data_IF_946038830749
#
_entry.id   IF_946038830749
#
_cell.length_a   1.000
_cell.length_b   1.000
_cell.length_c   1.000
_cell.angle_alpha   90.00
_cell.angle_beta   90.00
_cell.angle_gamma   90.00
#
_symmetry.space_group_name_H-M   'P 1'
#
loop_
_entity.id
_entity.type
_entity.pdbx_description
1 polymer ?
#
# COMPACT_ATOMS: atom_id res chain seq x y z
N UNK A 1 12.37 30.47 -64.38
CA UNK A 1 11.89 31.47 -63.21
C UNK A 1 11.59 30.16 -62.47
N UNK A 2 12.02 29.19 -61.49
CA UNK A 2 13.68 29.81 -60.83
C UNK A 2 12.42 29.98 -59.55
N UNK A 3 12.11 29.27 -58.28
CA UNK A 3 13.33 28.31 -57.64
C UNK A 3 12.81 27.33 -56.93
N UNK A 4 13.96 26.44 -56.46
CA UNK A 4 14.27 25.42 -55.59
C UNK A 4 13.75 24.89 -54.29
N UNK A 5 13.67 24.12 -53.83
CA UNK A 5 14.38 24.07 -52.15
C UNK A 5 13.33 23.40 -51.18
N UNK A 6 13.55 21.78 -51.37
CA UNK A 6 13.87 21.38 -50.10
C UNK A 6 13.28 21.36 -48.58
N UNK A 7 12.43 20.53 -48.35
CA UNK A 7 12.68 19.22 -46.89
C UNK A 7 11.99 18.29 -46.66
N UNK A 8 12.42 17.38 -46.84
CA UNK A 8 11.91 16.39 -46.50
C UNK A 8 11.92 15.52 -44.95
N UNK A 9 10.48 14.88 -45.46
CA UNK A 9 10.03 13.92 -43.98
C UNK A 9 9.39 13.23 -44.68
N UNK A 10 9.98 11.99 -44.43
CA UNK A 10 9.16 10.78 -44.83
C UNK A 10 8.31 10.14 -43.41
N UNK A 11 6.80 10.33 -44.05
CA UNK A 11 6.03 9.51 -43.19
C UNK A 11 6.18 8.15 -43.11
N UNK A 12 6.85 7.77 -41.68
CA UNK A 12 6.28 6.25 -42.04
C UNK A 12 5.82 6.55 -40.41
N UNK A 13 3.88 6.17 -40.59
CA UNK A 13 3.12 5.40 -39.86
C UNK A 13 3.84 4.51 -39.72
N UNK A 14 3.40 3.56 -37.64
CA UNK A 14 4.03 2.48 -37.22
C UNK A 14 3.04 1.69 -37.92
N UNK A 15 4.12 0.56 -38.16
CA UNK A 15 3.25 -0.56 -39.28
C UNK A 15 2.58 -1.60 -37.66
N UNK A 16 1.37 -1.25 -37.83
CA UNK A 16 0.82 -2.57 -36.50
C UNK A 16 1.22 -4.02 -36.85
N UNK A 17 2.31 -4.51 -36.22
CA UNK A 17 2.10 -5.64 -35.98
C UNK A 17 0.99 -6.28 -35.40
N UNK A 18 0.49 -7.68 -35.42
CA UNK A 18 -0.15 -8.41 -34.87
C UNK A 18 -0.71 -7.92 -33.41
N UNK A 19 -1.84 -7.63 -33.17
CA UNK A 19 -2.32 -8.07 -31.47
C UNK A 19 -2.56 -8.28 -30.57
N UNK A 20 -1.37 -8.37 -29.83
CA UNK A 20 -1.36 -9.53 -29.18
C UNK A 20 -1.61 -8.73 -28.35
N UNK A 21 -3.43 -9.39 -27.71
CA UNK A 21 -3.69 -8.71 -26.32
C UNK A 21 -2.57 -9.45 -24.99
N UNK A 22 -2.06 -8.82 -24.71
CA UNK A 22 -1.29 -8.91 -23.90
C UNK A 22 -1.69 -7.40 -23.14
N UNK A 23 -2.14 -7.97 -21.99
CA UNK A 23 -2.29 -7.11 -20.49
C UNK A 23 -0.65 -6.92 -20.24
N UNK A 24 -0.68 -5.07 -20.50
CA UNK A 24 0.66 -5.23 -19.62
C UNK A 24 1.25 -6.17 -18.61
N UNK A 25 2.55 -5.75 -18.46
CA UNK A 25 2.50 -7.02 -16.74
C UNK A 25 2.15 -6.14 -16.16
N UNK A 26 1.49 -6.34 -15.25
CA UNK A 26 1.26 -5.74 -13.94
C UNK A 26 2.45 -5.54 -13.27
N UNK A 27 3.15 -5.24 -13.42
CA UNK A 27 4.67 -5.50 -12.70
C UNK A 27 5.37 -4.27 -12.23
N UNK A 28 4.63 -3.18 -11.85
CA UNK A 28 5.31 -2.42 -10.52
C UNK A 28 6.20 -3.10 -9.83
N UNK A 29 7.58 -2.56 -9.54
CA UNK A 29 8.28 -2.78 -8.19
C UNK A 29 6.83 -3.18 -6.84
N UNK A 30 7.76 -4.48 -6.08
CA UNK A 30 6.86 -4.51 -4.69
C UNK A 30 7.09 -3.54 -3.77
N UNK A 31 6.20 -3.10 -3.30
CA UNK A 31 6.81 -1.53 -2.45
C UNK A 31 5.25 -1.72 -0.99
N UNK A 32 5.78 -0.99 -0.11
CA UNK A 32 4.99 -0.84 1.08
C UNK A 32 4.66 0.38 1.61
N UNK A 33 3.04 0.64 1.05
CA UNK A 33 2.39 1.64 1.64
C UNK A 33 2.20 1.72 3.04
N UNK A 34 2.31 3.17 3.80
CA UNK A 34 1.66 2.91 5.27
C UNK A 34 1.05 4.54 5.27
N UNK A 35 -0.13 4.24 6.01
CA UNK A 35 -0.80 4.85 6.72
C UNK A 35 -0.65 5.54 7.66
N UNK A 36 0.06 6.95 7.70
CA UNK A 36 1.55 7.11 8.83
C UNK A 36 0.98 7.94 9.96
N UNK A 37 -0.45 8.75 9.72
CA UNK A 37 -0.84 9.30 10.83
C UNK A 37 -1.30 9.06 12.40
N UNK A 38 -1.23 7.55 12.71
CA UNK A 38 -1.03 6.50 13.57
C UNK A 38 -0.42 5.44 14.13
N UNK A 39 -0.03 5.18 12.64
CA UNK A 39 0.83 4.23 12.97
C UNK A 39 2.08 3.76 13.92
N UNK A 40 1.83 2.85 14.71
CA UNK A 40 2.98 2.39 15.84
C UNK A 40 3.86 1.64 15.52
N UNK A 41 4.06 0.82 14.13
CA UNK A 41 5.24 -0.29 13.94
C UNK A 41 5.66 0.57 12.16
N UNK A 42 6.30 2.51 12.68
CA UNK A 42 6.56 2.42 11.56
C UNK A 42 8.34 1.77 11.80
N UNK A 43 9.16 1.50 12.39
CA UNK A 43 10.52 1.44 13.30
C UNK A 43 10.59 -0.27 12.44
N UNK A 44 9.31 -1.60 12.92
CA UNK A 44 9.50 -2.78 12.28
C UNK A 44 9.02 -2.21 10.91
N UNK A 45 8.46 -1.60 10.16
CA UNK A 45 8.07 -1.81 8.73
C UNK A 45 9.30 -1.45 7.91
N UNK A 46 10.43 -0.19 8.64
CA UNK A 46 11.22 -0.25 8.10
C UNK A 46 12.95 -1.13 8.12
N UNK A 47 12.71 -2.06 9.19
CA UNK A 47 13.16 -3.02 9.73
C UNK A 47 12.84 -4.14 8.73
N UNK A 48 12.06 -4.72 8.38
CA UNK A 48 11.40 -5.74 7.43
C UNK A 48 11.94 -5.05 6.14
N UNK A 49 11.38 -3.64 5.82
CA UNK A 49 11.86 -2.92 4.20
C UNK A 49 13.56 -3.13 3.47
N UNK A 50 13.89 -2.68 4.52
CA UNK A 50 15.64 -2.57 4.58
C UNK A 50 16.18 -4.06 3.96
N UNK A 51 15.56 -5.00 5.22
CA UNK A 51 15.92 -6.30 4.52
C UNK A 51 15.71 -6.98 3.46
N UNK A 52 14.37 -6.35 2.77
CA UNK A 52 14.08 -7.01 1.30
C UNK A 52 14.53 -6.08 0.32
N UNK A 53 14.90 -4.94 0.96
CA UNK A 53 15.39 -3.92 -0.29
C UNK A 53 14.04 -3.51 -1.14
N UNK A 54 13.10 -3.26 -0.63
CA UNK A 54 12.26 -2.55 -0.82
C UNK A 54 12.03 -1.27 -0.40
N UNK A 55 11.12 -0.86 -1.25
CA UNK A 55 10.93 1.30 -1.30
C UNK A 55 9.51 1.36 0.13
N UNK A 56 9.22 1.88 0.91
CA UNK A 56 8.36 1.93 1.72
C UNK A 56 7.97 4.01 1.15
N UNK A 57 6.70 3.89 1.51
CA UNK A 57 6.02 5.19 1.18
C UNK A 57 5.32 5.47 2.27
N UNK A 58 5.55 6.80 3.41
CA UNK A 58 4.57 6.96 3.77
C UNK A 58 3.69 8.10 3.74
N UNK A 59 2.64 7.98 4.11
CA UNK A 59 1.68 8.66 3.58
C UNK A 59 0.93 9.16 4.63
N UNK A 60 0.58 10.76 4.74
CA UNK A 60 0.26 11.12 6.15
C UNK A 60 -0.93 12.68 5.34
N UNK A 61 -1.72 12.71 6.71
CA UNK A 61 -2.53 14.65 6.11
C UNK A 61 -1.75 15.53 6.91
N UNK A 62 -0.91 15.04 8.20
CA UNK A 62 0.20 16.12 8.64
C UNK A 62 2.06 15.72 8.25
N UNK A 63 2.72 17.45 8.39
CA UNK A 63 4.00 16.74 8.53
C UNK A 63 4.60 15.60 9.46
N UNK A 64 5.28 14.27 9.00
CA UNK A 64 6.12 13.43 10.35
C UNK A 64 7.24 13.01 9.82
N UNK A 65 8.46 13.39 10.88
CA UNK A 65 9.64 12.87 10.61
C UNK A 65 9.59 11.23 9.75
N UNK A 66 10.33 10.85 8.86
CA UNK A 66 11.20 9.81 8.56
C UNK A 66 12.54 9.56 8.31
N UNK A 67 13.02 8.65 8.14
CA UNK A 67 15.17 7.98 8.64
C UNK A 67 15.04 9.19 6.76
N UNK A 68 16.16 9.89 6.94
CA UNK A 68 16.70 9.77 5.70
C UNK A 68 17.54 8.43 5.19
N UNK A 69 16.78 8.25 3.78
CA UNK A 69 17.06 6.41 3.61
C UNK A 69 16.86 6.36 1.91
N UNK A 70 17.28 5.90 1.18
CA UNK A 70 16.98 5.49 -0.45
C UNK A 70 15.64 5.13 -0.61
N UNK A 71 15.45 4.27 0.13
CA UNK A 71 14.09 3.36 0.02
C UNK A 71 12.97 3.87 1.00
N UNK A 72 12.77 5.03 1.48
CA UNK A 72 11.99 5.54 2.29
C UNK A 72 11.40 6.89 1.76
N UNK A 73 10.27 6.99 0.94
CA UNK A 73 9.59 8.46 1.03
C UNK A 73 8.76 8.68 1.59
N UNK A 74 8.31 10.26 1.76
CA UNK A 74 6.91 10.56 2.60
C UNK A 74 6.42 11.52 1.37
N UNK A 75 5.57 10.86 1.65
CA UNK A 75 3.67 12.15 0.54
C UNK A 75 3.12 12.87 2.13
N UNK A 76 2.89 13.99 1.82
CA UNK A 76 2.02 14.85 3.18
C UNK A 76 0.72 15.40 1.73
N UNK A 77 -0.47 14.47 2.00
CA UNK A 77 -1.45 14.99 1.35
C UNK A 77 -2.33 16.37 2.28
N UNK A 78 -2.70 17.21 2.07
CA UNK A 78 -3.00 18.38 2.32
C UNK A 78 -4.13 18.03 3.50
N UNK A 79 -4.56 19.26 3.94
CA UNK A 79 -5.86 18.77 4.95
C UNK A 79 -7.27 18.63 4.64
N UNK A 80 -7.22 17.90 3.45
CA UNK A 80 -8.52 17.31 3.34
C UNK A 80 -9.24 16.27 4.11
N UNK A 81 -10.17 15.98 4.73
CA UNK A 81 -10.69 14.90 5.09
C UNK A 81 -10.62 13.44 4.11
N UNK A 82 -10.03 12.08 4.84
CA UNK A 82 -9.49 10.93 3.76
C UNK A 82 -8.85 11.13 2.61
N UNK A 83 -7.91 12.27 3.05
CA UNK A 83 -6.95 12.58 1.37
C UNK A 83 -5.60 11.55 1.89
N UNK A 84 -5.24 11.11 2.87
CA UNK A 84 -4.29 9.92 3.04
C UNK A 84 -4.88 8.57 2.46
N UNK A 85 -6.11 8.05 2.80
CA UNK A 85 -6.83 6.97 2.14
C UNK A 85 -7.35 6.86 0.44
N UNK A 86 -7.27 8.29 0.55
CA UNK A 86 -7.94 8.27 -1.17
C UNK A 86 -6.70 7.92 -1.90
N UNK A 87 -5.49 8.91 -1.60
CA UNK A 87 -4.41 8.32 -2.12
C UNK A 87 -3.65 6.81 -2.54
N UNK A 88 -3.57 6.77 -0.67
CA UNK A 88 -3.41 5.14 -0.52
C UNK A 88 -4.52 4.22 -1.67
N UNK A 89 -5.41 5.02 -1.74
CA UNK A 89 -6.27 3.78 -2.48
C UNK A 89 -6.18 3.95 -3.76
N UNK A 90 -5.73 5.03 -4.35
CA UNK A 90 -5.71 5.19 -5.44
C UNK A 90 -3.81 4.46 -6.33
N UNK A 91 -3.05 4.51 -5.36
CA UNK A 91 -1.86 4.01 -5.55
C UNK A 91 -1.73 2.26 -5.36
N UNK A 92 -2.60 2.01 -4.73
CA UNK A 92 -2.94 0.37 -4.92
C UNK A 92 -2.88 -0.68 -5.86
N UNK A 93 -1.96 -1.43 -5.93
CA UNK A 93 -2.25 -2.43 -7.32
C UNK A 93 -1.57 -3.86 -6.31
N UNK A 94 -1.62 -4.99 -7.69
CA UNK A 94 -0.71 -6.48 -7.02
C UNK A 94 0.47 -5.47 -7.02
N UNK A 95 1.28 -6.44 -5.83
CA UNK A 95 2.79 -6.01 -5.33
C UNK A 95 2.45 -4.75 -4.41
N UNK A 96 1.64 -4.44 -4.03
CA UNK A 96 1.39 -3.39 -3.33
C UNK A 96 1.54 -3.86 -1.98
N UNK A 97 2.28 -3.60 -0.85
CA UNK A 97 1.23 -3.79 0.91
C UNK A 97 1.04 -2.69 1.43
N UNK A 98 -0.12 -2.52 1.90
CA UNK A 98 -0.02 -1.34 2.44
C UNK A 98 -0.82 -1.67 4.02
N UNK A 99 -0.35 -1.33 4.80
CA UNK A 99 -0.36 -0.92 6.73
C UNK A 99 -1.02 0.19 6.58
N UNK A 100 -2.15 0.05 7.44
CA UNK A 100 -3.06 0.41 7.74
C UNK A 100 -4.20 0.01 9.47
N UNK A 101 -4.67 0.52 9.52
CA UNK A 101 -5.78 -0.06 10.91
C UNK A 101 -7.19 0.28 10.38
N UNK A 102 -7.26 1.36 9.69
CA UNK A 102 -8.98 1.65 9.11
C UNK A 102 -9.01 0.40 7.86
N UNK A 103 -10.40 -0.18 8.58
CA UNK A 103 -10.77 -1.24 7.73
C UNK A 103 -11.43 -1.02 6.13
N UNK A 104 -12.01 0.55 6.39
CA UNK A 104 -12.42 0.51 5.15
C UNK A 104 -11.33 1.16 3.75
N UNK A 105 -10.31 1.74 4.19
CA UNK A 105 -8.90 1.82 3.99
C UNK A 105 -8.60 0.52 3.25
N UNK A 106 -8.51 -0.61 3.76
CA UNK A 106 -8.58 -1.58 3.61
C UNK A 106 -9.18 -2.51 2.97
N UNK A 107 -10.02 -2.43 3.08
CA UNK A 107 -11.08 -3.15 1.44
C UNK A 107 -10.95 -2.52 0.27
N UNK A 108 -11.16 -0.82 0.40
CA UNK A 108 -10.30 -0.18 -1.25
C UNK A 108 -9.08 -0.92 -1.48
N UNK A 109 -7.71 -0.86 -0.82
CA UNK A 109 -6.86 -1.25 -1.16
C UNK A 109 -7.05 -2.87 -1.84
N UNK A 110 -7.84 -4.07 -1.30
CA UNK A 110 -7.99 -4.85 -1.55
C UNK A 110 -8.43 -5.21 -2.81
N UNK A 111 -9.44 -4.60 -2.65
CA UNK A 111 -10.47 -4.10 -4.25
C UNK A 111 -9.46 -3.74 -5.48
N UNK A 112 -8.30 -2.95 -5.29
CA UNK A 112 -7.27 -2.60 -6.03
C UNK A 112 -6.23 -3.80 -6.28
N UNK A 113 -6.68 -5.10 -5.57
CA UNK A 113 -5.61 -6.15 -5.49
C UNK A 113 -3.78 -5.94 -5.01
N UNK A 114 -4.39 -4.85 -4.12
CA UNK A 114 -2.89 -5.01 -3.25
C UNK A 114 -3.10 -5.65 -1.91
N UNK A 115 -2.30 -6.42 -1.13
CA UNK A 115 -2.42 -6.83 0.32
C UNK A 115 -2.54 -5.60 1.47
N UNK A 116 -3.09 -5.93 2.48
CA UNK A 116 -3.86 -4.88 3.70
C UNK A 116 -3.58 -5.12 4.38
N UNK A 117 -2.41 -5.36 5.67
CA UNK A 117 -2.34 -5.77 7.03
C UNK A 117 -2.25 -4.49 7.99
N UNK A 118 -3.04 -5.44 9.00
CA UNK A 118 -3.15 -4.14 10.41
C UNK A 118 -1.98 -3.75 11.08
N UNK A 119 -1.63 -2.78 11.71
CA UNK A 119 -0.08 -2.43 13.06
C UNK A 119 -0.61 -3.42 13.85
N UNK A 120 -2.07 -4.68 14.21
CA UNK A 120 -1.49 -5.75 14.69
C UNK A 120 -0.82 -6.93 14.83
N UNK A 121 -0.54 -7.08 13.27
CA UNK A 121 0.11 -8.08 12.38
C UNK A 121 -1.03 -9.21 12.26
N UNK A 122 -2.09 -8.97 11.82
CA UNK A 122 -3.51 -9.75 11.35
C UNK A 122 -3.49 -8.88 9.53
N UNK A 123 -3.07 -9.81 8.67
CA UNK A 123 -3.64 -9.08 7.45
C UNK A 123 -5.15 -9.30 7.00
N UNK A 124 -5.41 -8.53 6.51
CA UNK A 124 -7.07 -8.22 5.78
C UNK A 124 -7.80 -8.97 4.52
N UNK A 125 -8.23 -9.80 4.87
CA UNK A 125 -9.45 -10.54 3.84
C UNK A 125 -10.61 -10.34 3.94
N UNK A 126 -10.91 -10.45 2.65
CA UNK A 126 -13.13 -10.06 2.22
C UNK A 126 -12.86 -10.67 3.19
N UNK A 127 -12.90 -11.66 3.90
CA UNK A 127 -14.31 -12.68 5.09
C UNK A 127 -13.84 -11.90 6.62
N UNK A 128 -12.39 -11.29 6.60
CA UNK A 128 -11.98 -10.65 8.18
C UNK A 128 -12.65 -9.29 7.97
N UNK A 129 -12.92 -8.60 7.05
CA UNK A 129 -13.56 -7.13 6.61
C UNK A 129 -14.94 -7.15 6.86
N UNK A 130 -15.40 -7.99 6.31
CA UNK A 130 -16.96 -8.57 6.17
C UNK A 130 -17.72 -8.69 7.97
N UNK A 131 -16.53 -9.64 8.21
CA UNK A 131 -17.00 -10.18 10.28
C UNK A 131 -16.65 -8.87 10.77
N UNK A 132 -15.70 -7.92 10.32
CA UNK A 132 -15.16 -6.54 11.50
C UNK A 132 -15.91 -5.72 11.45
N UNK A 133 -16.46 -5.66 10.33
CA UNK A 133 -17.84 -4.04 9.97
C UNK A 133 -18.79 -5.07 10.55
N UNK A 134 -19.65 -6.22 10.78
CA UNK A 134 -20.52 -6.64 11.38
C UNK A 134 -20.72 -6.52 12.59
N UNK A 135 -19.01 -6.75 13.49
CA UNK A 135 -18.62 -6.74 14.92
C UNK A 135 -18.78 -5.13 15.04
N UNK A 136 -18.51 -4.24 14.50
CA UNK A 136 -18.07 -2.97 14.72
C UNK A 136 -19.87 -2.35 14.59
N UNK A 137 -20.48 -2.46 13.67
CA UNK A 137 -22.32 -1.97 13.72
C UNK A 137 -22.72 -2.71 14.99
N UNK A 138 -22.56 -3.81 15.31
CA UNK A 138 -23.43 -4.67 16.71
C UNK A 138 -22.42 -3.75 18.06
N UNK A 139 -21.15 -3.84 17.87
CA UNK A 139 -20.38 -2.91 19.13
C UNK A 139 -21.01 -1.66 19.34
N UNK A 140 -21.14 -0.40 18.22
CA UNK A 140 -22.16 0.40 17.65
C UNK A 140 -23.41 1.11 18.48
N UNK A 141 -24.14 -0.34 18.05
CA UNK A 141 -25.30 -0.37 18.61
C UNK A 141 -25.36 -0.71 20.15
N UNK A 142 -24.62 -1.18 20.91
CA UNK A 142 -24.55 -1.79 22.15
C UNK A 142 -24.08 -0.43 23.03
N UNK A 143 -23.23 0.11 22.23
CA UNK A 143 -22.80 1.28 23.05
C UNK A 143 -23.86 2.31 22.80
N UNK A 144 -24.60 3.00 21.83
CA UNK A 144 -25.63 3.74 21.62
C UNK A 144 -26.31 3.27 22.83
N UNK A 145 -26.58 2.28 23.19
CA UNK A 145 -27.43 1.76 24.34
C UNK A 145 -27.15 1.83 25.49
N UNK A 146 -26.20 2.04 25.59
CA UNK A 146 -25.46 1.63 26.87
C UNK A 146 -24.99 3.63 27.31
N UNK A 147 -25.41 4.20 28.17
CA UNK A 147 -25.03 5.26 29.43
C UNK A 147 -24.21 4.77 30.14
N UNK A 148 -22.80 4.68 30.02
CA UNK A 148 -22.13 4.36 31.14
C UNK A 148 -20.88 4.67 31.00
N UNK A 149 -20.05 5.21 32.19
CA UNK A 149 -18.55 5.69 32.36
C UNK A 149 -18.07 4.34 32.61
N UNK A 150 -17.30 3.87 32.43
CA UNK A 150 -15.92 2.78 32.53
C UNK A 150 -15.14 1.87 31.26
N UNK A 151 -15.61 2.11 29.83
CA UNK A 151 -14.66 2.00 29.11
C UNK A 151 -13.34 2.35 29.03
N UNK A 152 -12.13 1.70 30.08
CA UNK A 152 -10.61 2.34 29.75
C UNK A 152 -10.37 1.72 28.47
N UNK A 153 -9.24 2.45 28.12
CA UNK A 153 -8.85 2.73 26.50
C UNK A 153 -8.25 1.44 25.79
N UNK A 154 -8.11 1.63 24.76
CA UNK A 154 -7.21 -0.19 24.30
C UNK A 154 -5.85 -0.25 25.14
N UNK A 155 -5.18 -1.55 25.08
CA UNK A 155 -4.11 -1.92 26.44
C UNK A 155 -2.75 -1.60 25.20
N UNK A 156 -1.71 -1.18 25.85
CA UNK A 156 -0.73 -0.24 25.31
C UNK A 156 -0.23 -1.30 24.32
N UNK A 157 0.09 -1.11 23.22
CA UNK A 157 0.72 -1.79 21.85
C UNK A 157 2.05 -2.76 22.63
N UNK A 158 1.96 -4.15 22.28
CA UNK A 158 2.75 -4.91 23.11
C UNK A 158 3.89 -5.57 22.27
N UNK A 159 4.64 -6.18 22.93
CA UNK A 159 6.63 -6.72 21.85
C UNK A 159 5.67 -7.97 21.32
N UNK A 160 4.92 -8.63 21.80
CA UNK A 160 3.82 -9.85 20.97
C UNK A 160 3.14 -9.15 19.53
N UNK A 161 2.45 -8.09 19.68
CA UNK A 161 2.26 -7.22 18.79
C UNK A 161 2.95 -6.81 17.91
N UNK A 162 4.01 -6.36 18.13
CA UNK A 162 5.33 -6.03 17.14
C UNK A 162 6.34 -7.28 16.36
N UNK A 163 6.15 -8.47 16.95
CA UNK A 163 6.44 -9.67 16.69
C UNK A 163 5.70 -9.73 15.63
N UNK A 164 4.43 -10.14 15.67
CA UNK A 164 2.94 -10.41 15.05
C UNK A 164 3.16 -9.53 13.95
N UNK A 165 3.25 -8.56 13.52
CA UNK A 165 3.49 -7.82 12.93
C UNK A 165 4.84 -7.85 11.81
N UNK A 166 5.67 -8.20 12.45
CA UNK A 166 6.83 -7.86 11.60
C UNK A 166 6.96 -9.50 10.79
N UNK A 167 6.39 -10.36 11.37
CA UNK A 167 6.00 -11.89 10.97
C UNK A 167 5.14 -11.87 9.52
N UNK A 168 3.99 -10.84 9.66
CA UNK A 168 3.15 -10.98 9.15
C UNK A 168 3.38 -10.25 7.71
N UNK A 169 4.15 -8.81 7.74
CA UNK A 169 4.45 -8.19 6.59
C UNK A 169 5.81 -8.88 5.79
N UNK A 170 6.71 -9.67 6.52
CA UNK A 170 7.69 -10.46 5.87
C UNK A 170 7.24 -12.01 4.82
N UNK A 171 5.76 -12.41 5.46
CA UNK A 171 5.19 -13.57 4.88
C UNK A 171 4.39 -12.59 4.12
N UNK A 172 3.68 -11.88 3.83
CA UNK A 172 3.43 -10.98 2.59
C UNK A 172 4.16 -10.62 1.69
N UNK A 173 5.61 -10.08 2.20
CA UNK A 173 6.38 -9.83 1.00
C UNK A 173 7.10 -11.19 0.56
N UNK A 174 7.60 -12.13 1.09
CA UNK A 174 7.94 -13.61 0.35
C UNK A 174 6.86 -14.14 -0.37
N UNK A 175 5.19 -14.04 -0.13
CA UNK A 175 4.58 -13.97 -0.72
C UNK A 175 4.30 -13.13 -2.44
N UNK A 176 4.59 -11.87 -2.16
CA UNK A 176 4.50 -11.20 -3.63
C UNK A 176 5.82 -11.58 -4.08
N UNK A 177 6.89 -11.66 -3.51
CA UNK A 177 8.32 -11.91 -4.10
C UNK A 177 8.62 -13.17 -5.83
N UNK A 178 7.30 -14.56 -5.12
CA UNK A 178 6.84 -15.11 -5.57
C UNK A 178 6.36 -15.53 -6.90
N UNK A 179 5.21 -14.38 -6.77
CA UNK A 179 4.13 -13.60 -7.36
C UNK A 179 4.86 -12.81 -8.58
N UNK A 180 5.23 -11.75 -7.94
CA UNK A 180 6.32 -10.88 -8.94
C UNK A 180 7.50 -10.95 -8.96
N UNK A 181 8.11 -11.99 -9.12
CA UNK A 181 9.16 -12.32 -9.69
C UNK A 181 10.15 -11.14 -10.63
N UNK A 182 11.30 -10.31 -9.75
CA UNK A 182 11.98 -9.08 -10.15
C UNK A 182 13.25 -9.77 -11.21
N UNK A 183 12.87 -9.75 -12.58
CA UNK A 183 13.93 -10.26 -13.64
C UNK A 183 15.05 -10.10 -12.57
N UNK A 184 15.96 -11.58 -12.79
CA UNK A 184 17.19 -11.28 -12.22
C UNK A 184 18.10 -10.40 -13.10
N UNK A 185 19.22 -10.04 -12.25
CA UNK A 185 20.13 -8.88 -13.38
C UNK A 185 20.76 -10.08 -14.81
N UNK A 186 21.30 -10.07 -15.66
CA UNK A 186 21.81 -10.77 -16.69
C UNK A 186 23.30 -11.03 -15.96
N UNK A 187 23.38 -12.51 -16.12
CA UNK A 187 24.45 -13.31 -15.54
C UNK A 187 25.92 -12.77 -15.55
N UNK A 188 26.97 -12.35 -15.21
CA UNK A 188 28.28 -12.10 -15.38
C UNK A 188 28.28 -12.48 -16.81
#
# INVERSE_FOLDING_TARGET
MDDDVTTAYPHRGPSLGPFRIGFPPMSGPIRILVDADACPVKDEIYKVAWRHGLPVTLVSNQHLRVPQHPLVDRVVVGSGFDAADDWIAEASRPGVVVVTADILLADRCLKAGAAAISPAGKPFTAESIGSAVATRAIMADLRAGMTGEGIGGPPPFSKADRSRFLSALDEALVRLKRLFPTASPPAP
#
